data_IF_243079413927
#
_entry.id   IF_243079413927
#
_cell.length_a   1.000
_cell.length_b   1.000
_cell.length_c   1.000
_cell.angle_alpha   90.00
_cell.angle_beta   90.00
_cell.angle_gamma   90.00
#
_symmetry.space_group_name_H-M   'P 1'
#
loop_
_entity.id
_entity.type
_entity.pdbx_description
1 polymer ?
#
# COMPACT_ATOMS: atom_id res chain seq x y z
N UNK A 1 20.55 11.97 29.26
CA UNK A 1 20.35 11.54 27.87
C UNK A 1 19.21 10.27 27.37
N UNK A 2 18.87 11.37 26.45
CA UNK A 2 17.35 10.86 26.13
C UNK A 2 17.45 9.37 25.29
N UNK A 3 17.05 8.12 26.22
CA UNK A 3 16.85 6.92 25.24
C UNK A 3 15.65 7.41 23.77
N UNK A 4 16.65 7.45 23.03
CA UNK A 4 16.11 7.03 21.47
C UNK A 4 15.35 5.73 21.57
N UNK A 5 14.29 5.64 21.48
CA UNK A 5 13.38 4.26 21.32
C UNK A 5 13.60 3.63 20.04
N UNK A 6 15.07 2.99 20.03
CA UNK A 6 15.08 2.40 18.93
C UNK A 6 14.09 0.87 18.52
N UNK A 7 13.42 0.51 19.23
CA UNK A 7 12.24 -0.66 19.17
C UNK A 7 10.96 -0.14 18.64
N UNK A 8 10.66 0.78 18.50
CA UNK A 8 8.99 1.37 18.20
C UNK A 8 9.56 1.66 16.30
N UNK A 9 10.52 2.22 15.91
CA UNK A 9 11.21 2.49 14.77
C UNK A 9 10.98 1.70 13.97
N UNK A 10 11.45 0.40 14.15
CA UNK A 10 12.04 -0.82 13.37
C UNK A 10 10.92 -1.74 13.44
N UNK A 11 10.35 -1.80 14.69
CA UNK A 11 8.67 -2.38 14.53
C UNK A 11 7.96 -1.68 13.28
N UNK A 12 7.85 -0.59 13.38
CA UNK A 12 7.08 0.52 12.40
C UNK A 12 7.74 0.32 10.85
N UNK A 13 9.31 0.11 10.90
CA UNK A 13 9.65 -0.31 9.75
C UNK A 13 8.77 -1.50 9.12
N UNK A 14 9.23 -2.84 9.46
CA UNK A 14 8.71 -3.90 9.82
C UNK A 14 7.52 -3.89 9.68
N UNK A 15 6.97 -3.12 10.04
CA UNK A 15 4.97 -2.92 9.79
C UNK A 15 4.59 -2.60 8.49
N UNK A 16 5.27 -1.91 8.29
CA UNK A 16 4.87 -0.75 7.09
C UNK A 16 5.34 -1.79 5.43
N UNK A 17 6.61 -2.70 5.94
CA UNK A 17 7.07 -4.04 4.91
C UNK A 17 5.73 -4.86 4.99
N UNK A 18 5.79 -5.47 6.35
CA UNK A 18 4.25 -6.83 6.40
C UNK A 18 2.82 -6.25 5.61
N UNK A 19 2.66 -4.78 6.01
CA UNK A 19 1.43 -4.22 5.43
C UNK A 19 1.56 -4.56 3.49
N UNK A 20 2.50 -4.00 3.39
CA UNK A 20 2.98 -3.87 1.98
C UNK A 20 2.84 -5.33 1.41
N UNK A 21 3.46 -6.23 1.98
CA UNK A 21 4.15 -7.50 1.42
C UNK A 21 2.91 -8.49 1.78
N UNK A 22 2.10 -8.98 2.98
CA UNK A 22 1.32 -9.47 3.41
C UNK A 22 -0.31 -9.14 3.16
N UNK A 23 -0.21 -7.48 3.47
CA UNK A 23 -1.27 -7.34 3.73
C UNK A 23 -2.19 -6.82 5.23
N UNK A 24 -0.63 -7.14 6.33
CA UNK A 24 -1.35 -7.70 7.74
C UNK A 24 -0.58 -6.23 8.49
N UNK A 25 -1.57 -5.92 9.28
CA UNK A 25 -1.29 -4.56 9.70
C UNK A 25 -1.27 -5.12 11.58
N UNK A 26 -1.44 -4.00 12.12
CA UNK A 26 -0.88 -4.30 14.23
C UNK A 26 -1.60 -5.33 14.47
N UNK A 27 -3.23 -5.41 13.93
CA UNK A 27 -3.99 -6.64 14.81
C UNK A 27 -4.62 -7.34 13.97
N UNK A 28 -3.81 -7.85 12.91
CA UNK A 28 -4.18 -8.88 12.00
C UNK A 28 -4.39 -7.99 10.10
N UNK A 29 -5.09 -8.89 9.38
CA UNK A 29 -5.54 -8.49 8.29
C UNK A 29 -5.49 -6.93 7.88
N UNK A 30 -5.32 -6.50 7.31
CA UNK A 30 -5.83 -4.97 6.94
C UNK A 30 -6.80 -4.73 6.11
N UNK A 31 -8.30 -4.33 6.45
CA UNK A 31 -9.50 -3.84 5.99
C UNK A 31 -9.51 -3.48 4.79
N UNK A 32 -10.91 -3.92 3.97
CA UNK A 32 -10.80 -3.10 2.90
C UNK A 32 -12.11 -2.94 2.72
N UNK A 33 -12.82 -2.18 1.89
CA UNK A 33 -14.13 -1.88 1.30
C UNK A 33 -14.42 -2.28 -0.26
N UNK A 34 -13.58 -1.89 -0.98
CA UNK A 34 -13.92 -2.53 -2.44
C UNK A 34 -12.83 -2.91 -2.63
N UNK A 35 -12.64 -4.56 -3.95
CA UNK A 35 -11.06 -4.42 -4.46
C UNK A 35 -11.74 -6.17 -4.52
N UNK A 36 -10.54 -7.08 -5.35
CA UNK A 36 -11.20 -8.39 -5.52
C UNK A 36 -11.34 -8.83 -4.06
N UNK A 37 -12.44 -9.86 -4.56
CA UNK A 37 -12.73 -10.92 -2.80
C UNK A 37 -11.42 -11.29 -2.63
N UNK A 38 -10.87 -12.55 -3.69
CA UNK A 38 -9.71 -13.24 -3.51
C UNK A 38 -8.11 -12.54 -2.14
N UNK A 39 -8.02 -11.23 -2.67
CA UNK A 39 -7.19 -10.64 -1.70
C UNK A 39 -7.49 -10.63 -0.14
N UNK A 40 -9.02 -10.76 0.48
CA UNK A 40 -9.18 -10.76 1.69
C UNK A 40 -9.00 -12.12 2.64
N UNK A 41 -8.64 -13.14 1.58
CA UNK A 41 -8.23 -14.92 2.11
C UNK A 41 -6.54 -15.07 1.74
N UNK A 42 -5.95 -13.96 0.99
CA UNK A 42 -4.27 -14.29 0.42
C UNK A 42 -3.62 -13.94 1.64
N UNK A 43 -2.61 -14.61 1.40
CA UNK A 43 -1.13 -14.02 2.39
C UNK A 43 -0.88 -13.01 1.45
N UNK A 44 -0.99 -11.89 1.00
CA UNK A 44 -0.65 -10.76 0.68
C UNK A 44 -1.44 -9.57 0.87
N UNK A 45 -0.65 -8.57 0.47
CA UNK A 45 -1.00 -7.00 0.19
C UNK A 45 -0.95 -6.36 -0.98
N UNK A 46 0.00 -4.71 -1.16
CA UNK A 46 -0.22 -4.15 -2.12
C UNK A 46 0.97 -5.14 -2.83
N UNK A 47 1.73 -5.54 -2.30
CA UNK A 47 2.64 -6.95 -4.11
C UNK A 47 1.89 -7.80 -4.68
N UNK A 48 0.71 -7.91 -3.79
CA UNK A 48 -0.13 -9.00 -4.93
C UNK A 48 -0.21 -8.33 -6.47
N UNK A 49 -0.46 -6.89 -6.40
CA UNK A 49 -0.38 -6.47 -7.79
C UNK A 49 0.69 -5.94 -8.56
N UNK A 50 1.59 -4.75 -7.39
CA UNK A 50 2.27 -3.78 -7.62
C UNK A 50 3.81 -4.72 -7.57
N UNK A 51 3.86 -6.26 -7.66
CA UNK A 51 5.24 -6.56 -7.56
C UNK A 51 6.09 -6.68 -5.83
N UNK A 52 6.43 -7.64 -5.65
CA UNK A 52 7.17 -7.61 -4.61
C UNK A 52 8.47 -6.04 -4.00
N UNK A 53 8.97 -5.80 -4.83
CA UNK A 53 9.48 -4.73 -5.50
C UNK A 53 9.05 -3.39 -5.42
N UNK A 54 7.93 -3.69 -5.94
CA UNK A 54 7.05 -2.48 -5.96
C UNK A 54 6.98 -1.51 -7.73
N UNK A 55 7.92 -2.28 -8.61
CA UNK A 55 7.85 -1.99 -9.52
C UNK A 55 6.68 -2.04 -10.61
N UNK A 56 5.43 -2.68 -9.91
CA UNK A 56 4.34 -3.01 -10.88
C UNK A 56 4.55 -4.09 -11.29
N UNK A 57 3.50 -4.46 -12.27
CA UNK A 57 3.52 -5.68 -13.15
C UNK A 57 2.44 -5.49 -13.62
N UNK A 58 1.59 -6.49 -15.11
CA UNK A 58 1.06 -7.15 -15.51
C UNK A 58 0.31 -8.02 -14.36
N UNK A 59 -1.43 -7.53 -14.26
CA UNK A 59 -1.87 -8.16 -13.48
C UNK A 59 -2.76 -9.64 -14.07
N UNK A 60 -3.11 -10.45 -13.46
CA UNK A 60 -3.94 -11.11 -14.38
C UNK A 60 -4.62 -12.04 -13.41
N UNK A 61 -6.38 -11.47 -13.68
CA UNK A 61 -7.39 -12.09 -12.64
C UNK A 61 -8.12 -12.95 -13.60
N UNK A 62 -8.49 -14.19 -13.40
CA UNK A 62 -9.45 -15.19 -14.80
C UNK A 62 -9.29 -14.46 -16.14
N UNK A 63 -9.83 -13.97 -16.80
CA UNK A 63 -9.85 -13.26 -18.01
C UNK A 63 -9.25 -11.70 -18.04
N UNK A 64 -9.32 -11.06 -16.81
CA UNK A 64 -9.07 -9.46 -17.14
C UNK A 64 -7.99 -9.51 -16.79
N UNK A 65 -6.52 -8.76 -17.99
CA UNK A 65 -5.42 -8.62 -17.66
C UNK A 65 -5.41 -6.84 -17.77
N UNK A 66 -4.88 -6.42 -16.40
CA UNK A 66 -4.52 -5.14 -16.23
C UNK A 66 -3.45 -4.90 -15.76
N UNK A 67 -2.94 -3.66 -15.64
CA UNK A 67 -1.49 -3.29 -15.16
C UNK A 67 -1.49 -2.49 -13.84
N UNK A 68 -0.68 -2.85 -12.92
CA UNK A 68 -0.33 -2.23 -11.77
C UNK A 68 0.50 -1.35 -11.90
N UNK A 69 0.60 0.08 -11.29
CA UNK A 69 1.76 1.13 -11.51
C UNK A 69 3.05 0.48 -10.83
N UNK A 70 4.18 1.04 -11.14
CA UNK A 70 5.35 1.04 -10.05
C UNK A 70 4.84 1.93 -8.85
N UNK A 71 5.24 1.70 -7.26
CA UNK A 71 4.92 2.09 -6.38
C UNK A 71 6.17 2.88 -5.95
N UNK A 72 7.20 2.66 -6.37
CA UNK A 72 8.30 3.21 -5.86
C UNK A 72 8.45 4.70 -5.51
N UNK A 73 8.93 5.09 -4.38
CA UNK A 73 9.06 6.80 -4.32
C UNK A 73 9.39 7.57 -5.83
N UNK A 74 10.35 7.49 -6.56
CA UNK A 74 10.56 7.82 -7.91
C UNK A 74 8.86 8.15 -8.93
N UNK A 75 8.72 6.74 -8.61
CA UNK A 75 7.87 6.25 -9.43
C UNK A 75 6.06 7.29 -9.34
N UNK A 76 5.72 7.35 -7.70
CA UNK A 76 4.87 8.00 -7.38
C UNK A 76 4.72 9.51 -6.83
N UNK A 77 6.30 10.65 -6.87
CA UNK A 77 6.33 11.92 -6.97
C UNK A 77 6.52 11.85 -8.42
N UNK A 78 6.47 11.64 -9.50
CA UNK A 78 6.93 11.70 -11.15
C UNK A 78 5.14 11.61 -11.73
N UNK A 79 4.15 11.08 -11.17
CA UNK A 79 2.74 11.08 -10.79
C UNK A 79 2.56 11.90 -10.11
N UNK A 80 3.00 12.92 -9.51
CA UNK A 80 2.16 13.88 -8.70
C UNK A 80 1.93 13.61 -7.31
N UNK A 81 2.01 12.35 -7.00
CA UNK A 81 1.50 11.90 -5.44
C UNK A 81 2.75 12.41 -4.16
N UNK A 82 1.85 12.76 -3.13
CA UNK A 82 2.53 13.15 -2.52
C UNK A 82 1.94 12.58 -0.76
N UNK A 83 2.68 12.31 0.26
CA UNK A 83 1.56 11.62 1.15
C UNK A 83 0.45 11.66 1.42
N UNK A 84 -0.18 12.85 1.34
CA UNK A 84 -1.88 13.18 1.79
C UNK A 84 -2.42 12.46 0.33
N UNK A 85 -2.15 13.27 -0.48
CA UNK A 85 -2.37 11.90 -1.66
C UNK A 85 -2.72 10.45 -2.31
N UNK A 86 -1.18 10.31 -1.66
CA UNK A 86 -1.40 8.77 -1.69
C UNK A 86 -1.81 8.14 -0.56
N UNK A 87 -2.06 8.95 0.29
CA UNK A 87 -3.35 7.97 1.59
C UNK A 87 -4.22 8.57 1.16
N UNK A 88 -5.02 9.49 0.39
CA UNK A 88 -6.16 9.63 -0.31
C UNK A 88 -6.53 8.42 -1.19
N UNK A 89 -5.65 8.43 -2.36
CA UNK A 89 -5.05 7.57 -2.81
C UNK A 89 -5.47 5.52 -2.70
N UNK A 90 -4.95 5.29 -1.91
CA UNK A 90 -5.09 3.74 -1.04
C UNK A 90 -6.53 3.94 -0.26
N UNK A 91 -6.57 4.86 0.04
CA UNK A 91 -8.14 4.57 1.30
C UNK A 91 -9.64 5.45 0.48
N UNK A 92 -9.27 6.02 -0.12
CA UNK A 92 -10.55 6.24 -0.94
C UNK A 92 -10.42 6.36 -2.47
N UNK A 93 -10.02 5.86 -2.87
CA UNK A 93 -8.97 5.56 -4.50
C UNK A 93 -9.21 6.69 -5.31
N UNK A 94 -8.83 8.13 -5.15
CA UNK A 94 -8.65 8.90 -5.65
C UNK A 94 -7.24 9.32 -5.98
N UNK A 95 -7.12 9.35 -7.23
CA UNK A 95 -5.74 10.27 -7.38
C UNK A 95 -5.44 11.73 -7.49
N UNK A 96 -3.92 12.06 -7.39
CA UNK A 96 -3.67 13.31 -7.03
C UNK A 96 -4.34 14.50 -8.28
N UNK A 97 -5.41 14.38 -9.06
CA UNK A 97 -5.85 14.96 -10.02
C UNK A 97 -7.47 14.65 -9.60
N UNK A 98 -7.69 14.57 -8.71
CA UNK A 98 -8.92 14.12 -8.76
C UNK A 98 -9.70 12.55 -9.44
N UNK A 99 -8.98 11.83 -10.05
CA UNK A 99 -9.47 10.80 -10.95
C UNK A 99 -9.42 9.43 -10.04
N UNK A 100 -11.08 8.81 -10.13
CA UNK A 100 -10.58 7.66 -9.67
C UNK A 100 -9.93 6.55 -9.74
N UNK A 101 -9.76 6.17 -9.05
CA UNK A 101 -8.78 5.00 -9.52
C UNK A 101 -9.70 3.16 -9.84
N UNK A 102 -9.01 2.36 -10.46
CA UNK A 102 -9.67 0.87 -11.04
C UNK A 102 -9.94 0.42 -9.41
N UNK A 103 -10.82 -0.51 -10.14
CA UNK A 103 -11.64 -0.88 -8.52
C UNK A 103 -11.43 -1.84 -8.13
N UNK A 104 -10.47 -2.50 -9.19
CA UNK A 104 -9.72 -3.72 -8.49
C UNK A 104 -8.46 -3.21 -7.64
N UNK A 105 -8.21 -1.63 -7.31
CA UNK A 105 -6.82 -1.36 -6.79
C UNK A 105 -8.27 -1.34 -5.13
N UNK A 106 -7.67 -2.31 -4.21
CA UNK A 106 -8.77 -1.82 -2.72
C UNK A 106 -8.58 -0.60 -2.19
N UNK A 107 -9.27 -0.26 -1.49
CA UNK A 107 -9.73 0.98 -0.36
C UNK A 107 -9.61 0.67 0.99
N UNK A 108 -8.60 0.36 1.52
CA UNK A 108 -7.76 0.19 2.89
C UNK A 108 -8.39 1.09 3.89
N UNK A 109 -8.72 0.40 5.23
CA UNK A 109 -8.82 1.09 6.45
C UNK A 109 -7.22 0.50 6.96
N UNK A 110 -6.48 1.80 7.22
CA UNK A 110 -5.47 1.73 8.30
C UNK A 110 -5.99 2.33 9.72
N UNK A 111 -5.45 1.88 10.29
CA UNK A 111 -5.10 3.24 11.97
C UNK A 111 -3.78 3.95 11.44
N UNK A 112 -4.00 4.88 11.93
CA UNK A 112 -2.89 6.10 11.84
C UNK A 112 -1.57 5.58 12.02
N UNK A 113 -1.25 4.56 12.84
CA UNK A 113 -0.51 3.90 13.16
C UNK A 113 0.41 2.88 11.57
N UNK A 114 -0.17 2.42 11.08
CA UNK A 114 -0.31 1.47 9.81
C UNK A 114 -0.47 2.27 8.76
N UNK A 115 -1.30 3.16 8.35
CA UNK A 115 -0.75 4.32 7.77
C UNK A 115 0.42 5.30 7.05
N UNK A 116 1.10 5.45 8.57
CA UNK A 116 2.03 6.03 9.08
C UNK A 116 3.71 5.18 8.68
N UNK A 117 3.41 3.81 9.09
CA UNK A 117 4.23 2.51 8.50
C UNK A 117 4.64 2.14 7.33
N UNK A 118 3.61 1.97 6.52
CA UNK A 118 3.06 1.87 5.03
C UNK A 118 3.75 2.88 4.44
N UNK A 119 3.27 4.26 4.27
CA UNK A 119 3.74 5.73 4.23
C UNK A 119 5.60 5.43 3.93
N UNK A 120 5.88 5.26 4.80
CA UNK A 120 7.53 5.27 5.18
C UNK A 120 8.35 4.16 4.25
N UNK A 121 7.62 2.92 4.19
CA UNK A 121 7.88 1.69 3.88
C UNK A 121 8.01 1.94 1.85
N UNK A 122 6.82 2.86 1.77
CA UNK A 122 6.79 3.33 0.04
C UNK A 122 8.10 4.07 0.19
N UNK A 123 8.42 5.27 0.84
CA UNK A 123 8.92 6.15 0.31
C UNK A 123 10.72 5.61 0.18
N UNK A 124 10.78 4.74 0.95
CA UNK A 124 11.99 3.91 0.68
C UNK A 124 12.14 2.56 -0.06
N UNK A 125 10.82 1.98 -1.22
CA UNK A 125 10.96 1.82 -2.04
C UNK A 125 11.67 1.97 -3.82
#
# INVERSE_FOLDING_TARGET
>A
MASVSFGCAVDDAALGERIFQDGLGSDGRVAYEQGPSWLRHSASGCAACHGRDGEGRTVRAGAVVGSAPPLTAAALAARGYDEASLLAAITTGVDPLGRPLNTYMPRWHFTQREARALLHYLEHL
#
